data_IF_525283781660
#
_entry.id   IF_525283781660
#
_cell.length_a   1.000
_cell.length_b   1.000
_cell.length_c   1.000
_cell.angle_alpha   90.00
_cell.angle_beta   90.00
_cell.angle_gamma   90.00
#
_symmetry.space_group_name_H-M   'P 1'
#
loop_
_entity.id
_entity.type
_entity.pdbx_description
1 polymer ?
#
# COMPACT_ATOMS: atom_id res chain seq x y z
N UNK A 1 20.55 -11.92 -3.44
CA UNK A 1 21.73 -12.89 -2.59
C UNK A 1 20.63 -13.29 -1.56
N UNK A 2 19.40 -14.13 -2.04
CA UNK A 2 18.64 -14.84 -1.56
C UNK A 2 17.26 -14.21 -0.07
N UNK A 3 17.58 -12.88 0.11
CA UNK A 3 16.42 -11.97 1.05
C UNK A 3 15.51 -11.71 0.43
N UNK A 4 14.58 -11.39 1.02
CA UNK A 4 12.98 -11.03 1.11
C UNK A 4 12.94 -9.09 0.47
N UNK A 5 12.35 -9.34 -0.71
CA UNK A 5 12.08 -7.45 -0.79
C UNK A 5 10.92 -7.67 0.20
N UNK A 6 10.73 -6.03 0.74
CA UNK A 6 9.75 -5.54 1.23
C UNK A 6 9.30 -4.09 0.26
N UNK A 7 8.46 -4.50 0.23
CA UNK A 7 7.07 -2.95 -0.66
C UNK A 7 6.68 -2.39 0.33
N UNK A 8 6.35 -1.00 0.38
CA UNK A 8 5.53 -0.32 1.30
C UNK A 8 4.48 0.66 0.51
N UNK A 9 2.98 0.65 0.45
CA UNK A 9 2.14 1.63 0.03
C UNK A 9 1.38 2.37 1.15
N UNK A 10 1.94 3.34 0.74
CA UNK A 10 1.65 4.66 1.73
C UNK A 10 1.26 6.20 1.31
N UNK A 11 -0.33 6.35 1.54
CA UNK A 11 -0.64 7.36 1.48
C UNK A 11 -1.83 8.45 2.16
N UNK A 12 -1.61 9.71 2.24
CA UNK A 12 -2.56 10.08 2.95
C UNK A 12 -3.11 11.53 1.98
N UNK A 13 -4.37 11.34 1.59
CA UNK A 13 -5.51 12.02 1.07
C UNK A 13 -6.45 13.58 2.20
N UNK A 14 -5.43 14.35 2.71
CA UNK A 14 -6.37 15.15 3.05
C UNK A 14 -6.58 16.68 2.24
N UNK A 15 -8.08 16.63 2.27
CA UNK A 15 -8.77 17.83 0.88
C UNK A 15 -9.35 18.87 2.18
N UNK A 16 -9.13 20.06 1.44
CA UNK A 16 -9.93 21.02 1.80
C UNK A 16 -11.38 21.10 1.90
N UNK A 17 -12.15 22.00 2.23
CA UNK A 17 -13.36 22.36 2.08
C UNK A 17 -13.79 22.04 0.72
N UNK A 18 -14.83 21.13 -0.02
CA UNK A 18 -15.51 21.29 -0.93
C UNK A 18 -15.79 19.76 -1.14
N UNK A 19 -16.84 19.52 -2.27
CA UNK A 19 -17.54 18.08 -2.27
C UNK A 19 -16.50 16.91 -2.44
N UNK A 20 -14.86 17.19 -2.21
CA UNK A 20 -13.91 16.47 -2.22
C UNK A 20 -13.84 15.85 -1.11
N UNK A 21 -14.05 16.87 -0.27
CA UNK A 21 -13.52 16.56 1.27
C UNK A 21 -14.35 15.28 1.82
N UNK A 22 -14.86 14.65 1.95
CA UNK A 22 -15.71 12.78 1.93
C UNK A 22 -15.22 12.20 1.15
N UNK A 23 -14.05 12.54 0.28
CA UNK A 23 -13.58 11.14 -0.24
C UNK A 23 -11.83 10.95 0.01
N UNK A 24 -11.26 11.78 1.02
CA UNK A 24 -10.17 11.74 1.71
C UNK A 24 -9.84 10.49 2.05
N UNK A 25 -8.28 10.07 3.34
CA UNK A 25 -8.60 9.28 3.45
C UNK A 25 -6.55 8.90 3.94
N UNK A 26 -6.37 7.91 4.16
CA UNK A 26 -4.67 7.81 4.96
C UNK A 26 -4.54 6.24 5.14
N UNK A 27 -3.78 5.45 4.37
CA UNK A 27 -3.02 4.60 4.98
C UNK A 27 -1.73 3.63 4.25
N UNK A 28 -1.37 3.11 5.25
CA UNK A 28 0.07 2.24 4.78
C UNK A 28 -0.16 1.09 4.42
N UNK A 29 0.48 -0.09 3.84
CA UNK A 29 0.58 -1.24 3.82
C UNK A 29 1.79 -2.05 3.24
N UNK A 30 2.40 -2.74 4.22
CA UNK A 30 3.54 -3.50 3.74
C UNK A 30 3.38 -4.96 3.33
N UNK A 31 3.83 -5.53 2.29
CA UNK A 31 3.89 -6.34 1.39
C UNK A 31 5.43 -7.21 1.41
N UNK A 32 5.35 -8.13 2.27
CA UNK A 32 6.91 -9.30 2.20
C UNK A 32 6.68 -10.01 0.67
N UNK A 33 7.84 -9.97 -0.18
CA UNK A 33 7.94 -10.32 -1.51
C UNK A 33 9.12 -11.34 -1.08
N UNK A 34 8.32 -12.81 -1.87
CA UNK A 34 9.56 -13.90 -1.85
C UNK A 34 8.81 -15.04 -2.27
N UNK A 35 9.87 -16.07 -2.44
CA UNK A 35 9.75 -17.23 -3.01
C UNK A 35 8.38 -18.39 -2.08
N UNK A 36 7.44 -19.01 -2.64
CA UNK A 36 6.39 -20.23 -1.80
C UNK A 36 5.68 -19.11 -1.11
N UNK A 37 4.99 -18.15 -1.82
CA UNK A 37 4.06 -17.23 -1.60
C UNK A 37 2.79 -17.70 -1.37
N UNK A 38 1.61 -17.54 -0.36
CA UNK A 38 0.67 -17.90 -0.78
C UNK A 38 -0.47 -17.26 -1.62
N UNK A 39 -0.16 -16.03 -2.21
CA UNK A 39 -0.46 -15.15 -3.44
C UNK A 39 0.63 -15.25 -4.59
N UNK A 40 0.43 -15.41 -5.00
CA UNK A 40 0.95 -16.05 -6.68
C UNK A 40 0.80 -14.80 -7.52
N UNK A 41 1.61 -14.05 -8.40
CA UNK A 41 1.87 -13.43 -9.56
C UNK A 41 1.55 -14.52 -11.18
N UNK A 42 0.57 -13.86 -11.57
CA UNK A 42 0.32 -14.80 -13.21
C UNK A 42 1.57 -13.81 -14.19
#
# INVERSE_FOLDING_TARGET
DGRFGLVVCADSAVYAEGPARPTGGAAAVAMLIGPHAPIVFE
#
